data_IF_586460527599
#
_entry.id   IF_586460527599
#
_cell.length_a   1.000
_cell.length_b   1.000
_cell.length_c   1.000
_cell.angle_alpha   90.00
_cell.angle_beta   90.00
_cell.angle_gamma   90.00
#
_symmetry.space_group_name_H-M   'P 1'
#
loop_
_entity.id
_entity.type
_entity.pdbx_description
1 polymer ?
#
# COMPACT_ATOMS: atom_id res chain seq x y z
N UNK A 1 12.50 -30.92 38.74
CA UNK A 1 11.54 -29.91 38.87
C UNK A 1 9.89 -30.45 38.89
N UNK A 2 9.22 -30.26 39.66
CA UNK A 2 8.04 -31.00 39.79
C UNK A 2 7.05 -30.95 38.69
N UNK A 3 6.34 -31.39 38.69
CA UNK A 3 5.21 -31.19 37.45
C UNK A 3 4.51 -29.77 36.98
N UNK A 4 4.40 -29.52 38.75
CA UNK A 4 3.51 -28.01 38.81
C UNK A 4 4.24 -26.69 37.71
N UNK A 5 5.47 -26.89 38.46
CA UNK A 5 6.37 -26.26 37.86
C UNK A 5 6.65 -25.64 36.80
N UNK A 6 6.89 -27.12 35.57
CA UNK A 6 6.63 -27.16 34.42
C UNK A 6 5.56 -26.70 33.94
N UNK A 7 4.16 -26.86 34.47
CA UNK A 7 3.03 -26.30 34.14
C UNK A 7 2.92 -24.41 34.10
N UNK A 8 3.32 -24.28 34.96
CA UNK A 8 3.23 -23.21 35.38
C UNK A 8 3.67 -22.27 34.29
N UNK A 9 5.29 -22.81 34.00
CA UNK A 9 6.20 -22.15 32.92
C UNK A 9 5.56 -22.32 31.84
N UNK A 10 5.05 -23.20 31.25
CA UNK A 10 4.18 -23.06 30.10
C UNK A 10 2.93 -22.40 29.93
N UNK A 11 2.31 -22.38 31.22
CA UNK A 11 0.84 -21.38 30.95
C UNK A 11 1.57 -20.14 30.74
N UNK A 12 2.55 -19.72 31.21
CA UNK A 12 2.93 -18.20 31.53
C UNK A 12 3.60 -18.13 29.91
N UNK A 13 4.11 -18.82 29.25
CA UNK A 13 4.52 -19.03 27.78
C UNK A 13 3.16 -18.70 26.84
N UNK A 14 2.96 -19.71 26.90
CA UNK A 14 1.03 -19.69 26.32
C UNK A 14 0.51 -18.10 26.16
N UNK A 15 0.54 -17.60 27.26
CA UNK A 15 -0.48 -16.35 27.93
C UNK A 15 0.20 -15.12 27.49
N UNK A 16 1.64 -15.59 27.04
CA UNK A 16 2.18 -14.33 26.36
C UNK A 16 2.27 -14.36 24.88
N UNK A 17 2.34 -15.68 24.02
CA UNK A 17 1.83 -15.84 22.87
C UNK A 17 0.54 -15.10 22.79
N UNK A 18 -0.54 -15.56 23.59
CA UNK A 18 -1.89 -15.01 23.29
C UNK A 18 -1.85 -13.48 23.03
N UNK A 19 -1.27 -12.96 24.08
CA UNK A 19 -1.20 -11.36 24.15
C UNK A 19 -0.31 -10.85 22.76
N UNK A 20 0.62 -11.56 22.70
CA UNK A 20 1.41 -11.41 21.16
C UNK A 20 0.56 -11.51 20.02
N UNK A 21 -0.11 -12.84 20.01
CA UNK A 21 -1.55 -13.07 18.56
C UNK A 21 -2.55 -12.00 18.89
N UNK A 22 -3.04 -11.58 20.03
CA UNK A 22 -3.90 -10.21 19.95
C UNK A 22 -3.28 -8.94 19.63
N UNK A 23 -2.43 -8.42 19.76
CA UNK A 23 -1.33 -7.55 19.05
C UNK A 23 -1.67 -7.60 17.23
N UNK A 24 -1.27 -8.69 17.35
CA UNK A 24 -1.21 -8.75 15.40
C UNK A 24 -2.33 -8.65 15.49
N UNK A 25 -3.22 -9.87 15.51
CA UNK A 25 -5.01 -9.20 15.34
C UNK A 25 -5.39 -7.98 15.15
N UNK A 26 -5.05 -7.40 16.27
CA UNK A 26 -5.57 -5.98 16.95
C UNK A 26 -5.19 -4.67 16.04
N UNK A 27 -3.81 -4.97 15.66
CA UNK A 27 -3.21 -3.76 14.95
C UNK A 27 -2.26 -3.99 13.84
N UNK A 28 -2.35 -4.89 13.36
CA UNK A 28 -1.14 -5.34 12.36
C UNK A 28 -0.02 -4.27 12.55
N UNK A 29 1.12 -5.15 11.98
CA UNK A 29 2.46 -4.37 11.95
C UNK A 29 2.24 -3.94 10.36
N UNK A 30 2.98 -2.31 9.99
CA UNK A 30 2.89 -1.49 9.06
C UNK A 30 5.01 -1.70 8.91
N UNK A 31 4.65 -2.53 7.51
CA UNK A 31 5.89 -2.87 6.70
C UNK A 31 6.23 -2.09 6.05
N UNK A 32 7.35 -1.50 5.91
CA UNK A 32 8.53 -1.55 4.61
C UNK A 32 8.07 -2.58 2.96
N UNK A 33 7.43 -1.67 2.08
CA UNK A 33 8.44 -2.65 0.59
C UNK A 33 8.70 -1.69 -0.25
N UNK A 34 9.33 -2.34 -0.98
CA UNK A 34 10.33 -1.62 -2.48
C UNK A 34 9.17 -1.78 -4.04
N UNK A 35 8.08 -1.43 -3.89
CA UNK A 35 7.00 -1.36 -5.34
C UNK A 35 8.10 -1.20 -6.70
N UNK A 36 7.76 -1.74 -8.16
CA UNK A 36 8.10 -1.40 -9.17
C UNK A 36 7.11 -0.13 -9.69
N UNK A 37 7.67 0.88 -9.99
CA UNK A 37 7.17 2.22 -11.00
C UNK A 37 7.11 1.57 -12.49
N UNK A 38 6.11 2.41 -13.63
CA UNK A 38 6.41 2.47 -14.34
C UNK A 38 5.54 4.19 -14.77
N UNK A 39 5.87 4.45 -15.69
CA UNK A 39 6.15 5.46 -16.65
C UNK A 39 6.78 6.54 -15.58
N UNK A 40 7.64 6.04 -15.23
CA UNK A 40 9.16 7.38 -14.96
C UNK A 40 10.24 7.01 -15.64
N UNK A 41 10.77 8.56 -16.05
CA UNK A 41 12.34 7.83 -16.27
C UNK A 41 13.24 7.84 -15.15
N UNK A 42 12.41 8.71 -13.48
CA UNK A 42 12.92 9.09 -13.08
C UNK A 42 12.90 8.85 -11.39
N UNK A 43 12.14 7.97 -10.58
CA UNK A 43 11.64 7.65 -9.31
C UNK A 43 11.08 8.97 -8.86
N UNK A 44 9.83 9.00 -7.92
CA UNK A 44 10.02 9.91 -6.69
C UNK A 44 11.07 10.03 -5.50
N UNK A 45 11.69 10.91 -5.18
CA UNK A 45 12.66 10.77 -4.18
C UNK A 45 11.65 11.04 -2.78
N UNK A 46 12.59 10.12 -2.36
CA UNK A 46 12.23 9.93 -0.66
C UNK A 46 10.45 9.19 -0.70
N UNK A 47 10.12 8.89 -1.02
CA UNK A 47 9.19 7.96 -1.10
C UNK A 47 8.73 7.22 -0.15
N UNK A 48 7.34 6.80 0.56
CA UNK A 48 6.87 6.55 1.47
C UNK A 48 6.18 5.20 1.15
N UNK A 49 6.67 4.09 0.90
CA UNK A 49 5.75 2.89 0.51
C UNK A 49 5.47 1.75 2.00
N UNK A 50 4.40 1.48 2.48
CA UNK A 50 4.20 0.98 3.56
C UNK A 50 3.11 0.08 3.03
N UNK A 51 2.89 -1.37 3.93
CA UNK A 51 1.30 -2.08 3.86
C UNK A 51 1.25 -2.34 5.30
N UNK A 52 0.13 -2.86 5.85
CA UNK A 52 -0.44 -3.70 7.16
C UNK A 52 -1.12 -4.59 6.91
N UNK A 53 -1.14 -5.52 7.13
CA UNK A 53 -1.72 -7.31 6.89
C UNK A 53 -2.27 -7.49 8.21
N UNK A 54 -3.83 -7.40 8.32
CA UNK A 54 -4.80 -8.39 8.63
C UNK A 54 -5.65 -9.04 8.57
N UNK A 55 -4.95 -10.09 8.81
CA UNK A 55 -6.11 -11.54 8.10
C UNK A 55 -5.79 -11.45 7.02
N UNK A 56 -6.94 -11.57 5.89
CA UNK A 56 -6.68 -11.28 4.76
C UNK A 56 -7.01 -10.27 3.84
N UNK A 57 -7.08 -8.90 4.64
CA UNK A 57 -6.95 -7.47 4.39
C UNK A 57 -5.32 -6.94 4.29
N UNK A 58 -5.26 -5.87 3.33
CA UNK A 58 -4.02 -5.49 2.88
C UNK A 58 -4.05 -4.32 3.40
N UNK A 59 -4.30 -3.56 4.21
CA UNK A 59 -3.92 -1.22 3.92
C UNK A 59 -2.48 -1.59 3.57
N UNK A 60 -2.75 -0.01 2.43
CA UNK A 60 -1.43 0.28 1.79
C UNK A 60 -1.65 1.90 2.09
N UNK A 61 0.07 2.62 2.22
CA UNK A 61 0.09 3.71 2.42
C UNK A 61 0.90 4.10 1.33
N UNK A 62 1.19 5.15 0.60
CA UNK A 62 1.82 5.61 -0.34
C UNK A 62 1.77 6.89 -0.64
N UNK A 63 3.00 7.59 0.00
CA UNK A 63 3.41 8.74 0.00
C UNK A 63 4.56 9.70 -0.61
N UNK A 64 4.11 9.87 -1.70
CA UNK A 64 5.52 10.34 -3.16
C UNK A 64 5.51 12.14 -2.80
N UNK A 65 6.14 12.47 -1.59
CA UNK A 65 5.91 14.30 -1.67
C UNK A 65 6.75 15.00 -2.28
N UNK A 66 7.58 14.62 -3.30
CA UNK A 66 8.03 14.99 -4.34
C UNK A 66 7.92 14.37 -6.06
N UNK A 67 7.68 15.01 -6.67
CA UNK A 67 7.70 14.19 -7.98
C UNK A 67 8.48 13.76 -8.40
N UNK A 68 8.46 12.52 -9.78
CA UNK A 68 9.39 11.77 -10.57
C UNK A 68 9.26 12.86 -11.67
N UNK A 69 10.48 12.09 -12.39
CA UNK A 69 10.19 12.60 -13.92
C UNK A 69 9.30 11.88 -14.70
N UNK A 70 8.27 12.28 -15.59
CA UNK A 70 7.03 11.61 -15.90
C UNK A 70 7.50 11.12 -17.56
N UNK A 71 7.48 9.99 -17.78
CA UNK A 71 8.01 9.30 -19.54
C UNK A 71 6.81 8.58 -20.03
N UNK A 72 5.78 8.91 -19.39
CA UNK A 72 4.61 8.08 -20.04
C UNK A 72 3.25 8.55 -19.44
N UNK A 73 2.24 8.51 -20.14
CA UNK A 73 0.62 9.00 -19.79
C UNK A 73 0.32 7.70 -18.84
N UNK A 74 0.84 6.74 -18.22
CA UNK A 74 0.79 5.75 -17.53
C UNK A 74 1.62 5.63 -16.19
N UNK A 75 0.46 5.70 -14.93
CA UNK A 75 1.47 5.53 -13.37
C UNK A 75 0.51 4.27 -12.70
N UNK A 76 1.78 3.18 -12.79
CA UNK A 76 1.15 2.22 -11.99
C UNK A 76 2.27 2.19 -11.06
N UNK A 77 2.03 1.27 -9.75
CA UNK A 77 2.59 0.82 -8.58
C UNK A 77 2.08 -0.67 -8.65
N UNK A 78 3.71 -1.51 -8.15
CA UNK A 78 3.59 -2.81 -7.83
C UNK A 78 2.99 -3.01 -6.22
N UNK A 79 2.14 -3.87 -6.22
CA UNK A 79 1.36 -4.24 -5.15
C UNK A 79 1.94 -4.79 -4.20
N UNK A 80 1.80 -5.12 -2.70
CA UNK A 80 2.77 -6.15 -1.83
C UNK A 80 2.08 -7.23 -1.98
N UNK A 81 0.23 -7.67 -2.05
CA UNK A 81 0.26 -8.75 -2.84
C UNK A 81 -0.98 -8.58 -3.71
N UNK A 82 -1.23 -10.05 -4.35
CA UNK A 82 -2.24 -10.18 -5.45
C UNK A 82 -3.99 -9.23 -4.48
N UNK A 83 -4.38 -9.04 -5.12
CA UNK A 83 -5.79 -8.87 -4.64
C UNK A 83 -6.83 -9.70 -5.27
N UNK A 84 -7.90 -10.08 -4.47
CA UNK A 84 -8.75 -11.35 -4.54
C UNK A 84 -10.02 -10.39 -5.17
N UNK A 85 -10.28 -9.27 -5.24
CA UNK A 85 -11.36 -8.66 -5.42
C UNK A 85 -10.73 -7.11 -6.22
N UNK A 86 -11.50 -6.47 -6.94
CA UNK A 86 -11.27 -5.54 -7.52
C UNK A 86 -11.48 -4.45 -6.73
N UNK A 87 -10.55 -3.58 -6.63
CA UNK A 87 -10.98 -2.45 -5.35
C UNK A 87 -10.17 -1.19 -5.74
N UNK A 88 -11.10 -0.08 -5.10
CA UNK A 88 -10.37 1.72 -5.78
C UNK A 88 -11.04 2.49 -4.78
N UNK A 89 -9.78 3.34 -4.61
CA UNK A 89 -10.12 4.37 -3.81
C UNK A 89 -9.43 6.06 -4.22
N UNK A 90 -9.56 6.77 -3.76
CA UNK A 90 -9.44 8.38 -4.30
C UNK A 90 -7.81 8.35 -4.00
N UNK A 91 -7.13 9.63 -4.97
CA UNK A 91 -5.61 9.70 -4.21
C UNK A 91 -6.03 10.99 -3.74
N UNK A 92 -5.52 11.02 -2.37
CA UNK A 92 -5.77 12.17 -1.24
C UNK A 92 -4.86 13.38 -1.99
N UNK A 93 -3.83 13.25 -2.86
CA UNK A 93 -2.94 14.78 -3.37
C UNK A 93 -2.27 13.69 -4.72
N UNK A 94 -2.31 14.70 -5.61
CA UNK A 94 -1.54 14.12 -6.82
C UNK A 94 -0.97 15.32 -7.15
N UNK A 95 0.16 14.98 -8.10
CA UNK A 95 0.48 16.20 -8.82
C UNK A 95 0.75 15.53 -10.32
N UNK A 96 0.90 16.43 -11.21
CA UNK A 96 0.83 16.02 -12.92
C UNK A 96 0.56 17.18 -13.43
N UNK A 97 1.62 17.49 -14.33
CA UNK A 97 2.89 18.07 -15.31
C UNK A 97 3.25 19.43 -13.72
N UNK A 98 3.56 19.28 -12.95
CA UNK A 98 3.69 20.09 -11.60
C UNK A 98 3.02 20.75 -11.02
N UNK A 99 1.11 20.44 -11.32
CA UNK A 99 0.07 21.07 -10.97
C UNK A 99 -0.10 20.15 -9.66
N UNK A 100 -0.39 20.52 -8.70
CA UNK A 100 -1.05 19.79 -7.64
C UNK A 100 -2.94 19.44 -7.34
N UNK A 101 -3.43 18.53 -7.51
CA UNK A 101 -5.14 18.06 -7.36
C UNK A 101 -5.14 17.16 -5.94
N UNK A 102 -6.32 17.69 -5.39
CA UNK A 102 -6.79 17.36 -4.04
C UNK A 102 -7.88 16.23 -4.54
N UNK A 103 -7.91 15.01 -3.91
CA UNK A 103 -9.28 14.06 -4.02
C UNK A 103 -9.53 13.71 -5.37
N UNK A 104 -8.88 13.99 -6.78
CA UNK A 104 -9.45 14.10 -7.83
C UNK A 104 -9.16 12.65 -8.56
N UNK A 105 -8.09 12.53 -8.30
CA UNK A 105 -8.16 11.14 -9.17
C UNK A 105 -8.09 9.54 -8.53
N UNK A 106 -8.14 8.41 -8.85
CA UNK A 106 -8.79 7.23 -8.54
C UNK A 106 -7.37 6.11 -8.89
N UNK A 107 -6.94 5.49 -7.55
CA UNK A 107 -6.21 4.10 -7.12
C UNK A 107 -7.39 3.18 -7.18
N UNK A 108 -7.25 1.78 -8.14
CA UNK A 108 -7.70 0.91 -8.21
C UNK A 108 -6.77 -0.66 -9.03
N UNK A 109 -7.34 -1.46 -8.21
CA UNK A 109 -6.07 -3.05 -8.18
C UNK A 109 -7.19 -3.82 -8.66
N UNK A 110 -7.06 -4.16 -9.90
CA UNK A 110 -8.28 -5.19 -10.54
C UNK A 110 -8.04 -6.78 -9.62
N UNK A 111 -9.00 -7.45 -9.99
CA UNK A 111 -9.23 -8.78 -9.09
C UNK A 111 -8.16 -9.70 -9.93
N UNK A 112 -7.35 -10.54 -8.91
CA UNK A 112 -5.92 -11.41 -9.54
C UNK A 112 -4.81 -10.42 -9.63
N UNK A 113 -4.76 -9.26 -9.98
CA UNK A 113 -3.62 -8.17 -9.78
C UNK A 113 -2.97 -7.84 -9.09
N UNK A 114 -1.29 -7.53 -9.01
CA UNK A 114 -0.44 -7.40 -8.01
C UNK A 114 -0.24 -5.94 -8.48
N UNK A 115 -0.76 -5.25 -9.24
CA UNK A 115 -0.52 -3.80 -9.73
C UNK A 115 -1.91 -2.79 -9.31
N UNK A 116 -1.00 -1.88 -8.65
CA UNK A 116 -1.87 -0.14 -8.48
C UNK A 116 -2.06 0.21 -10.00
N UNK A 117 -3.03 0.57 -10.70
CA UNK A 117 -3.18 1.52 -11.90
C UNK A 117 -3.39 2.87 -11.02
N UNK A 118 -3.01 3.84 -11.30
CA UNK A 118 -3.36 5.67 -11.32
C UNK A 118 -3.96 6.34 -12.20
N UNK A 119 -5.14 7.16 -11.93
CA UNK A 119 -5.79 7.79 -12.79
C UNK A 119 -5.92 9.57 -12.46
N UNK A 120 -5.45 9.79 -13.31
CA UNK A 120 -5.93 11.49 -12.89
C UNK A 120 -7.24 11.61 -12.36
N UNK A 121 -8.46 11.33 -13.02
CA UNK A 121 -10.15 11.81 -12.81
C UNK A 121 -10.71 10.62 -12.63
N UNK A 122 -11.98 10.33 -12.27
CA UNK A 122 -12.77 9.52 -12.13
C UNK A 122 -13.30 9.40 -13.68
N UNK A 123 -12.54 8.16 -14.54
CA UNK A 123 -13.04 7.90 -15.72
C UNK A 123 -11.69 7.55 -16.67
N UNK A 124 -10.94 7.11 -16.08
CA UNK A 124 -9.72 6.44 -17.10
C UNK A 124 -8.92 7.88 -17.90
N UNK A 125 -8.46 8.97 -17.45
CA UNK A 125 -7.90 10.43 -17.69
C UNK A 125 -6.10 9.50 -17.66
N UNK A 126 -5.48 9.41 -18.61
CA UNK A 126 -3.81 9.36 -18.42
C UNK A 126 -2.96 10.46 -17.83
N UNK A 127 -2.22 10.22 -17.39
CA UNK A 127 -1.11 11.26 -16.77
C UNK A 127 -0.41 11.99 -17.91
N UNK A 128 0.43 13.16 -18.31
CA UNK A 128 0.72 13.92 -18.83
C UNK A 128 2.21 13.05 -19.24
N UNK A 129 2.42 12.72 -20.14
CA UNK A 129 3.88 11.89 -20.16
C UNK A 129 5.30 12.47 -20.12
N UNK A 130 5.05 13.79 -19.54
CA UNK A 130 6.57 14.55 -19.55
C UNK A 130 6.06 15.27 -18.45
N UNK A 131 7.12 15.81 -17.40
CA UNK A 131 7.26 16.66 -16.56
C UNK A 131 7.12 16.03 -15.23
N UNK A 132 7.08 16.52 -14.22
CA UNK A 132 6.97 15.36 -12.88
C UNK A 132 5.23 15.39 -12.29
N UNK A 133 5.29 13.90 -11.51
CA UNK A 133 4.01 13.27 -11.51
C UNK A 133 4.61 12.13 -10.06
N UNK A 134 3.63 12.27 -9.00
CA UNK A 134 3.50 11.95 -7.80
C UNK A 134 1.88 11.65 -7.08
N UNK A 135 1.92 10.70 -6.48
CA UNK A 135 0.49 10.77 -5.71
C UNK A 135 0.93 10.12 -4.13
N UNK A 136 -0.06 10.59 -3.57
CA UNK A 136 -0.27 9.69 -2.08
C UNK A 136 -2.01 9.43 -2.20
N UNK A 137 -1.91 8.09 -1.42
CA UNK A 137 -3.11 7.51 -1.26
C UNK A 137 -2.86 6.39 -0.32
N UNK A 138 -4.17 6.40 0.52
CA UNK A 138 -4.43 4.89 1.33
C UNK A 138 -4.95 4.13 0.29
N UNK A 139 -5.18 2.21 0.59
CA UNK A 139 -6.46 1.81 -0.26
C UNK A 139 -6.22 0.47 0.90
N UNK A 140 -6.85 -0.22 0.94
CA UNK A 140 -7.29 -1.62 1.65
C UNK A 140 -7.78 -2.63 0.22
N UNK A 141 -7.26 -3.48 0.49
CA UNK A 141 -7.95 -4.36 -0.09
C UNK A 141 -7.66 -5.94 0.42
N UNK A 142 -8.61 -7.05 -0.31
CA UNK A 142 -8.85 -8.45 0.27
C UNK A 142 -7.70 -9.50 -0.80
N UNK A 143 -7.01 -10.06 -0.28
CA UNK A 143 -5.75 -11.05 -0.92
C UNK A 143 -6.07 -12.23 -1.17
N UNK A 144 -5.53 -12.94 -2.09
CA UNK A 144 -5.80 -14.06 -1.99
C UNK A 144 -5.07 -14.85 -0.91
#
# INVERSE_FOLDING_TARGET
MNNEARLVDEIGKLRKEVERLKRVESGGVWTTWTPTLTGFSSDPPNAIYRYCLVCKKCSVIVSQASAGTSNANTFTISAPFKARYQTSNSIARMQDAYNYSYGVGMVMISTGSQTFALYTATGSTGWTASSGKSAMFTITYEIE
#
